data_IF_974231727781
#
_entry.id   IF_974231727781
#
_cell.length_a   1.000
_cell.length_b   1.000
_cell.length_c   1.000
_cell.angle_alpha   90.00
_cell.angle_beta   90.00
_cell.angle_gamma   90.00
#
_symmetry.space_group_name_H-M   'P 1'
#
loop_
_entity.id
_entity.type
_entity.pdbx_description
1 polymer ?
#
# COMPACT_ATOMS: atom_id res chain seq x y z
N UNK A 1 -22.73 -15.48 -5.72
CA UNK A 1 -21.57 -15.20 -6.76
C UNK A 1 -21.04 -13.55 -6.77
N UNK A 2 -19.53 -13.71 -7.12
CA UNK A 2 -19.03 -12.27 -6.77
C UNK A 2 -18.78 -11.69 -5.43
N UNK A 3 -17.85 -11.99 -4.79
CA UNK A 3 -17.06 -11.27 -3.94
C UNK A 3 -16.24 -10.53 -4.68
N UNK A 4 -16.46 -9.31 -5.38
CA UNK A 4 -15.63 -7.99 -5.78
C UNK A 4 -14.68 -7.75 -4.98
N UNK A 5 -14.06 -8.32 -3.99
CA UNK A 5 -12.99 -7.59 -3.78
C UNK A 5 -11.77 -6.50 -4.11
N UNK A 6 -11.96 -5.27 -4.06
CA UNK A 6 -11.30 -4.43 -4.92
C UNK A 6 -9.54 -4.86 -4.33
N UNK A 7 -9.42 -5.84 -3.54
CA UNK A 7 -8.13 -6.76 -2.79
C UNK A 7 -7.24 -6.52 -3.80
N UNK A 8 -6.06 -6.13 -3.68
CA UNK A 8 -5.06 -5.89 -4.29
C UNK A 8 -4.00 -7.71 -3.95
N UNK A 9 -3.16 -8.34 -5.35
CA UNK A 9 -3.20 -9.38 -4.75
C UNK A 9 -1.95 -9.66 -3.74
N UNK A 10 -2.09 -10.93 -3.07
CA UNK A 10 -0.59 -10.81 -2.21
C UNK A 10 0.46 -10.38 -1.98
N UNK A 11 0.91 -11.03 -3.06
CA UNK A 11 2.20 -9.70 -3.89
C UNK A 11 2.53 -8.93 -3.79
N UNK A 12 1.11 -7.76 -4.06
CA UNK A 12 1.44 -6.73 -3.79
C UNK A 12 1.39 -5.90 -2.67
N UNK A 13 0.86 -6.93 -1.96
CA UNK A 13 0.38 -6.58 -0.44
C UNK A 13 1.76 -7.10 -0.01
N UNK A 14 2.39 -7.85 -0.07
CA UNK A 14 3.97 -7.85 0.41
C UNK A 14 4.86 -7.05 0.19
N UNK A 15 4.37 -6.66 -1.03
CA UNK A 15 5.89 -5.51 -1.46
C UNK A 15 5.37 -4.16 -0.51
N UNK A 16 3.76 -3.67 -0.74
CA UNK A 16 3.89 -2.49 0.05
C UNK A 16 4.34 -2.73 1.23
N UNK A 17 3.90 -3.60 1.98
CA UNK A 17 4.61 -3.52 3.41
C UNK A 17 5.63 -4.31 3.63
N UNK A 18 6.69 -4.28 2.75
CA UNK A 18 8.81 -4.06 2.83
C UNK A 18 8.47 -3.06 2.25
N UNK A 19 8.00 -1.92 1.05
CA UNK A 19 8.26 -1.08 1.00
C UNK A 19 7.95 0.42 2.20
N UNK A 20 6.55 0.31 2.55
CA UNK A 20 6.07 1.57 3.96
C UNK A 20 6.66 0.80 4.89
N UNK A 21 7.73 -0.53 5.61
CA UNK A 21 8.41 -0.50 6.54
C UNK A 21 9.66 -0.29 6.08
N UNK A 22 10.28 -0.39 4.88
CA UNK A 22 11.80 0.30 4.75
C UNK A 22 11.50 1.95 4.99
N UNK A 23 10.62 2.45 4.29
CA UNK A 23 10.23 3.81 4.07
C UNK A 23 9.17 4.04 5.02
N UNK A 24 9.30 4.45 5.99
CA UNK A 24 8.11 5.14 7.51
C UNK A 24 7.94 6.50 6.71
N UNK A 25 8.11 7.27 6.27
CA UNK A 25 7.88 8.40 5.29
C UNK A 25 7.70 8.40 4.21
N UNK A 26 7.02 8.09 3.24
CA UNK A 26 7.19 8.47 2.16
C UNK A 26 5.83 8.98 1.31
N UNK A 27 5.58 9.45 0.25
CA UNK A 27 4.52 10.03 -0.54
C UNK A 27 3.95 8.91 -1.17
N UNK A 28 2.59 9.23 -1.25
CA UNK A 28 1.83 8.17 -2.27
C UNK A 28 2.13 8.67 -3.76
N UNK A 29 2.76 9.24 -3.76
CA UNK A 29 3.74 9.53 -5.64
C UNK A 29 4.57 8.63 -5.81
N UNK A 30 5.42 8.30 -4.56
CA UNK A 30 6.51 7.59 -4.36
C UNK A 30 6.22 6.15 -4.53
N UNK A 31 4.76 5.61 -3.93
CA UNK A 31 4.46 4.18 -3.88
C UNK A 31 3.73 4.08 -4.67
N UNK A 32 3.04 5.12 -5.93
CA UNK A 32 2.81 4.48 -6.43
C UNK A 32 3.69 4.34 -7.77
N UNK A 33 4.75 5.16 -8.26
CA UNK A 33 5.83 4.86 -9.37
C UNK A 33 6.25 3.18 -8.84
N UNK A 34 6.51 3.03 -7.82
CA UNK A 34 6.85 2.04 -7.45
C UNK A 34 5.89 0.77 -7.68
N UNK A 35 4.54 0.96 -7.65
CA UNK A 35 3.52 0.23 -7.43
C UNK A 35 3.68 -0.14 -9.52
N UNK A 36 3.94 0.95 -10.11
CA UNK A 36 3.77 0.76 -11.67
C UNK A 36 5.17 -0.07 -12.11
N UNK A 37 6.02 0.51 -11.65
CA UNK A 37 7.04 -0.45 -11.77
C UNK A 37 7.64 -1.75 -11.82
N UNK A 38 6.87 -2.35 -10.55
CA UNK A 38 6.77 -3.51 -10.10
C UNK A 38 5.90 -4.60 -10.91
N UNK A 39 3.95 -3.51 -10.14
CA UNK A 39 3.55 -4.53 -11.34
C UNK A 39 2.22 -3.30 -12.04
N UNK A 40 2.84 -3.31 -13.35
CA UNK A 40 2.54 -2.58 -14.83
C UNK A 40 1.08 -3.03 -14.89
N UNK A 41 0.66 -4.41 -14.64
CA UNK A 41 -1.06 -4.57 -14.59
C UNK A 41 -1.70 -4.43 -13.57
N UNK A 42 -1.47 -3.49 -12.59
CA UNK A 42 -1.96 -3.12 -11.57
C UNK A 42 -2.77 -1.32 -11.88
N UNK A 43 -4.13 -2.06 -11.72
CA UNK A 43 -5.02 -0.26 -12.78
C UNK A 43 -5.46 0.15 -11.48
N UNK A 44 -5.63 -0.37 -10.33
CA UNK A 44 -6.32 0.32 -8.93
C UNK A 44 -5.22 0.88 -8.09
N UNK A 45 -4.16 2.04 -8.85
CA UNK A 45 -3.50 2.45 -7.70
C UNK A 45 -3.36 4.42 -7.84
N UNK A 46 -4.72 4.33 -8.18
CA UNK A 46 -5.28 5.59 -7.30
C UNK A 46 -4.85 6.25 -5.93
N UNK A 47 -4.58 7.62 -5.31
CA UNK A 47 -4.15 8.02 -4.30
C UNK A 47 -5.71 7.23 -3.27
N UNK A 48 -7.06 7.48 -3.82
CA UNK A 48 -7.82 7.26 -2.96
C UNK A 48 -7.88 5.52 -3.09
N UNK A 49 -7.03 4.67 -4.14
CA UNK A 49 -7.28 2.90 -3.76
C UNK A 49 -6.25 2.93 -2.78
N UNK A 50 -5.14 3.76 -3.10
CA UNK A 50 -3.99 3.50 -2.04
C UNK A 50 -4.94 3.61 -0.48
N UNK A 51 -5.44 4.57 -0.32
CA UNK A 51 -5.73 5.19 0.74
C UNK A 51 -6.17 4.35 1.65
N UNK A 52 -7.24 3.09 0.73
CA UNK A 52 -7.81 1.85 1.02
C UNK A 52 -7.33 1.16 1.37
N UNK A 53 -6.08 0.50 0.35
CA UNK A 53 -5.55 -0.88 0.62
C UNK A 53 -4.62 -0.31 1.62
N UNK A 54 -4.33 0.27 2.13
CA UNK A 54 -3.33 0.62 3.07
C UNK A 54 -4.03 -0.46 4.43
N UNK A 55 -5.34 0.21 4.98
CA UNK A 55 -5.68 0.03 5.97
C UNK A 55 -6.67 -1.71 5.98
N UNK A 56 -7.26 -1.54 5.14
CA UNK A 56 -7.90 -2.93 4.39
C UNK A 56 -7.34 -3.96 4.16
N UNK A 57 -6.57 -4.18 3.18
CA UNK A 57 -5.57 -5.13 2.66
C UNK A 57 -4.25 -5.33 3.41
N UNK A 58 -3.51 -4.36 4.01
CA UNK A 58 -2.51 -4.63 4.79
C UNK A 58 -2.85 -4.07 6.19
N UNK A 59 -3.48 -3.82 6.61
CA UNK A 59 -4.00 -3.54 8.18
C UNK A 59 -2.63 -2.35 8.81
N UNK A 60 -2.24 -2.01 7.97
CA UNK A 60 -1.61 -0.31 8.24
C UNK A 60 -2.30 0.55 8.23
N UNK A 61 -3.43 1.22 9.58
CA UNK A 61 -3.73 2.28 10.60
C UNK A 61 -2.93 3.50 10.08
N UNK A 62 -3.21 4.42 10.25
CA UNK A 62 -2.62 5.50 10.60
C UNK A 62 -1.63 5.52 11.88
N UNK A 63 -2.61 4.93 12.21
CA UNK A 63 -1.47 4.63 14.13
C UNK A 63 -0.56 3.99 13.65
N UNK A 64 -0.05 3.11 13.10
CA UNK A 64 0.28 1.85 12.84
C UNK A 64 1.63 2.56 12.21
N UNK A 65 1.08 3.87 11.08
CA UNK A 65 2.08 4.22 9.98
C UNK A 65 3.00 5.39 11.10
N UNK A 66 2.16 6.15 11.82
CA UNK A 66 2.98 7.25 12.64
C UNK A 66 3.85 6.50 13.94
N UNK A 67 3.10 5.39 14.48
CA UNK A 67 4.28 5.17 15.73
C UNK A 67 5.81 4.46 14.79
N UNK A 68 5.72 4.08 13.60
CA UNK A 68 6.85 3.54 12.51
C UNK A 68 7.83 4.94 12.28
N UNK A 69 6.68 5.98 12.37
CA UNK A 69 7.71 7.01 12.12
C UNK A 69 7.81 8.09 13.10
N UNK A 70 7.62 7.67 14.02
CA UNK A 70 8.36 7.92 15.17
C UNK A 70 9.61 6.69 16.27
N UNK A 71 9.71 6.20 15.31
CA UNK A 71 10.30 4.35 15.80
C UNK A 71 11.79 5.45 15.74
N UNK A 72 12.71 5.44 16.66
CA UNK A 72 14.07 5.79 16.54
C UNK A 72 15.08 4.44 15.88
#
# INVERSE_FOLDING_TARGET
>A
NKNKTSRWPPDVCNFVKKYVTANPCFYFEELREELRVNFSDLLNISDSSICRALPFDLGLTRKVLTKRASAP
#
